data_IF_988082690172
#
_entry.id   IF_988082690172
#
_cell.length_a   1.000
_cell.length_b   1.000
_cell.length_c   1.000
_cell.angle_alpha   90.00
_cell.angle_beta   90.00
_cell.angle_gamma   90.00
#
_symmetry.space_group_name_H-M   'P 1'
#
loop_
_entity.id
_entity.type
_entity.pdbx_description
1 polymer ?
#
# COMPACT_ATOMS: atom_id res chain seq x y z
N UNK A 1 -19.58 -34.80 -53.47
CA UNK A 1 -19.23 -33.54 -52.93
C UNK A 1 -19.18 -33.78 -50.80
N UNK A 2 -18.61 -33.78 -49.88
CA UNK A 2 -18.02 -34.55 -48.53
C UNK A 2 -18.12 -32.96 -47.79
N UNK A 3 -19.33 -32.78 -46.79
CA UNK A 3 -19.30 -31.65 -46.52
C UNK A 3 -18.70 -32.28 -44.51
N UNK A 4 -17.35 -31.13 -44.67
CA UNK A 4 -16.81 -31.51 -43.19
C UNK A 4 -17.32 -30.27 -42.76
N UNK A 5 -17.93 -30.90 -41.40
CA UNK A 5 -18.77 -29.98 -40.23
C UNK A 5 -17.58 -28.98 -39.84
N UNK A 6 -18.14 -28.05 -39.13
CA UNK A 6 -17.38 -26.74 -38.67
C UNK A 6 -17.75 -26.85 -37.27
N UNK A 7 -17.35 -28.31 -36.43
CA UNK A 7 -16.77 -28.60 -35.02
C UNK A 7 -15.91 -28.13 -34.37
N UNK A 8 -14.88 -28.31 -35.29
CA UNK A 8 -13.27 -27.43 -34.55
C UNK A 8 -13.34 -26.37 -33.99
N UNK A 9 -14.26 -24.98 -34.51
CA UNK A 9 -13.83 -23.85 -33.99
C UNK A 9 -14.24 -23.56 -32.55
N UNK A 10 -15.47 -24.22 -32.30
CA UNK A 10 -15.85 -24.05 -30.54
C UNK A 10 -14.75 -24.58 -29.85
N UNK A 11 -13.85 -25.77 -29.95
CA UNK A 11 -13.26 -26.37 -28.63
C UNK A 11 -11.88 -25.50 -28.63
N UNK A 12 -11.38 -24.69 -29.74
CA UNK A 12 -10.14 -23.91 -29.71
C UNK A 12 -10.13 -22.58 -28.84
N UNK A 13 -11.62 -22.03 -28.15
CA UNK A 13 -11.57 -20.96 -27.85
C UNK A 13 -11.34 -21.13 -26.46
N UNK A 14 -12.15 -22.22 -25.72
CA UNK A 14 -12.27 -22.71 -24.27
C UNK A 14 -10.39 -23.20 -24.09
N UNK A 15 -9.76 -23.49 -24.63
CA UNK A 15 -8.54 -24.14 -24.62
C UNK A 15 -7.61 -23.28 -24.06
N UNK A 16 -7.60 -21.62 -24.44
CA UNK A 16 -6.35 -20.90 -24.80
C UNK A 16 -5.67 -20.18 -23.74
N UNK A 17 -7.01 -19.77 -22.74
CA UNK A 17 -6.95 -19.35 -21.22
C UNK A 17 -6.67 -20.19 -20.15
N UNK A 18 -5.27 -20.48 -19.92
CA UNK A 18 -5.13 -20.90 -18.66
C UNK A 18 -5.70 -20.53 -17.59
N UNK A 19 -6.92 -21.53 -17.05
CA UNK A 19 -7.51 -21.19 -15.47
C UNK A 19 -6.68 -20.04 -14.43
N UNK A 20 -5.65 -19.48 -14.63
CA UNK A 20 -5.35 -18.48 -14.04
C UNK A 20 -6.31 -17.96 -12.99
N UNK A 21 -6.50 -18.02 -11.77
CA UNK A 21 -6.78 -17.20 -10.63
C UNK A 21 -6.34 -15.95 -10.30
N UNK A 22 -6.85 -14.83 -10.85
CA UNK A 22 -6.85 -13.52 -10.29
C UNK A 22 -5.62 -12.95 -11.81
N UNK A 23 -5.37 -11.82 -11.46
CA UNK A 23 -4.81 -11.10 -12.54
C UNK A 23 -3.46 -10.91 -13.04
N UNK A 24 -2.74 -11.73 -13.92
CA UNK A 24 -1.52 -11.82 -14.29
C UNK A 24 -1.04 -10.75 -14.69
N UNK A 25 0.57 -10.49 -14.64
CA UNK A 25 1.32 -10.02 -15.17
C UNK A 25 2.25 -11.16 -16.30
N UNK A 26 1.98 -11.50 -17.70
CA UNK A 26 3.26 -11.98 -18.57
C UNK A 26 4.06 -10.93 -18.80
N UNK A 27 5.41 -11.98 -18.73
CA UNK A 27 6.56 -11.34 -19.38
C UNK A 27 7.08 -11.75 -20.51
N UNK A 28 6.37 -11.22 -22.35
CA UNK A 28 5.99 -11.48 -23.21
C UNK A 28 7.45 -11.73 -24.03
N UNK A 29 8.74 -11.15 -23.40
CA UNK A 29 9.65 -11.46 -24.22
C UNK A 29 10.46 -13.15 -23.50
N UNK A 30 9.74 -13.35 -22.23
CA UNK A 30 10.37 -14.57 -21.63
C UNK A 30 9.61 -15.62 -22.21
N UNK A 31 7.80 -15.36 -22.51
CA UNK A 31 7.30 -16.57 -23.27
C UNK A 31 7.74 -16.78 -24.70
N UNK A 32 8.33 -15.18 -25.29
CA UNK A 32 8.63 -15.50 -26.98
C UNK A 32 9.94 -16.26 -26.59
N UNK A 33 10.57 -16.51 -26.13
CA UNK A 33 11.51 -17.60 -25.95
C UNK A 33 11.98 -18.42 -25.91
N UNK A 34 10.56 -18.67 -24.57
CA UNK A 34 10.22 -20.29 -24.47
C UNK A 34 9.52 -20.80 -25.70
N UNK A 35 8.75 -20.42 -26.39
CA UNK A 35 8.05 -20.48 -27.50
C UNK A 35 9.08 -21.13 -29.30
N UNK A 36 10.15 -20.13 -29.08
CA UNK A 36 11.10 -20.12 -29.56
C UNK A 36 12.15 -21.69 -29.48
N UNK A 37 12.00 -22.02 -28.35
CA UNK A 37 12.27 -23.34 -27.77
C UNK A 37 11.56 -24.61 -27.98
N UNK A 38 10.42 -24.48 -28.61
CA UNK A 38 9.34 -25.71 -28.64
C UNK A 38 9.67 -26.12 -30.06
N UNK A 39 10.45 -27.70 -29.56
CA UNK A 39 10.67 -28.40 -31.13
C UNK A 39 9.26 -28.68 -31.75
N UNK A 40 8.94 -27.72 -33.35
CA UNK A 40 7.84 -28.68 -33.78
C UNK A 40 8.54 -29.49 -34.68
N UNK A 41 8.13 -30.95 -34.71
CA UNK A 41 8.41 -32.23 -35.09
C UNK A 41 7.51 -32.09 -36.12
N UNK A 42 7.36 -32.28 -37.38
CA UNK A 42 6.23 -32.23 -38.56
C UNK A 42 5.79 -33.52 -38.70
N UNK A 43 4.12 -33.29 -38.35
CA UNK A 43 3.47 -34.92 -37.19
C UNK A 43 3.32 -35.61 -39.08
N UNK A 44 3.56 -35.06 -40.00
CA UNK A 44 3.28 -36.12 -41.12
C UNK A 44 4.33 -37.17 -41.72
N UNK A 45 5.58 -36.77 -40.75
CA UNK A 45 6.59 -37.96 -40.62
C UNK A 45 6.47 -38.72 -39.90
N UNK A 46 5.23 -39.18 -38.67
CA UNK A 46 5.27 -40.05 -38.03
C UNK A 46 4.03 -40.89 -38.28
N UNK A 47 2.35 -40.44 -37.79
CA UNK A 47 1.40 -41.37 -38.75
C UNK A 47 -0.02 -40.78 -38.27
N UNK A 48 -0.50 -40.55 -39.17
CA UNK A 48 -2.04 -39.62 -39.41
C UNK A 48 -2.92 -40.07 -38.31
N UNK A 49 -2.64 -41.32 -37.59
CA UNK A 49 -3.31 -41.79 -36.93
C UNK A 49 -3.13 -40.63 -34.94
N UNK A 50 -2.14 -40.06 -35.51
CA UNK A 50 -1.74 -39.40 -34.25
C UNK A 50 -1.56 -37.71 -34.10
N UNK A 51 -2.06 -37.25 -34.84
CA UNK A 51 -2.47 -35.67 -35.15
C UNK A 51 -3.33 -35.32 -33.58
N UNK A 52 -4.11 -35.71 -33.33
CA UNK A 52 -4.73 -35.04 -32.23
C UNK A 52 -3.70 -35.26 -30.96
N UNK A 53 -3.10 -36.45 -30.89
CA UNK A 53 -2.05 -36.21 -29.71
C UNK A 53 -0.69 -35.13 -29.54
N UNK A 54 -0.56 -34.79 -30.86
CA UNK A 54 0.70 -33.91 -31.09
C UNK A 54 -0.09 -32.39 -30.90
N UNK A 55 -1.42 -32.23 -31.38
CA UNK A 55 -2.08 -31.11 -31.30
C UNK A 55 -2.14 -30.58 -29.77
N UNK A 56 -2.66 -31.66 -28.85
CA UNK A 56 -2.86 -32.02 -27.51
C UNK A 56 -1.38 -31.51 -26.75
N UNK A 57 0.08 -32.01 -27.41
CA UNK A 57 0.98 -32.21 -26.79
C UNK A 57 1.58 -30.89 -26.62
N UNK A 58 1.40 -30.00 -27.81
CA UNK A 58 1.66 -28.88 -28.51
C UNK A 58 1.00 -27.81 -27.57
N UNK A 59 -0.33 -27.72 -27.74
CA UNK A 59 -1.17 -27.30 -26.41
C UNK A 59 -0.28 -27.06 -25.32
N UNK A 60 -0.14 -27.91 -24.66
CA UNK A 60 0.60 -28.66 -23.22
C UNK A 60 1.62 -27.61 -23.35
N UNK A 61 2.74 -27.75 -23.89
CA UNK A 61 3.89 -26.56 -24.11
C UNK A 61 3.48 -24.80 -24.76
N UNK A 62 2.74 -24.87 -25.28
CA UNK A 62 2.21 -23.40 -25.35
C UNK A 62 1.53 -23.05 -23.92
N UNK A 63 1.04 -23.58 -22.94
CA UNK A 63 0.08 -23.47 -22.14
C UNK A 63 1.28 -23.57 -20.84
N UNK A 64 1.82 -24.64 -20.70
CA UNK A 64 2.65 -23.98 -19.49
C UNK A 64 4.00 -22.82 -19.73
N UNK A 65 4.52 -23.07 -21.27
CA UNK A 65 5.13 -21.70 -21.27
C UNK A 65 4.11 -20.64 -20.72
N UNK A 66 3.07 -20.70 -21.49
CA UNK A 66 2.51 -18.96 -21.33
C UNK A 66 1.70 -19.32 -19.20
N UNK A 67 1.94 -20.32 -18.59
CA UNK A 67 1.90 -20.09 -16.98
C UNK A 67 3.33 -20.10 -16.50
N UNK A 68 4.64 -20.34 -17.15
CA UNK A 68 6.10 -20.11 -16.97
C UNK A 68 6.81 -18.81 -17.09
N UNK A 69 5.86 -17.79 -17.83
CA UNK A 69 6.22 -16.74 -17.52
C UNK A 69 5.33 -15.73 -17.20
N UNK A 70 4.23 -16.05 -16.80
CA UNK A 70 3.14 -15.36 -16.01
C UNK A 70 3.30 -15.09 -14.99
N UNK A 71 3.58 -13.98 -14.06
CA UNK A 71 3.25 -13.91 -12.17
C UNK A 71 2.18 -13.69 -11.62
N UNK A 72 1.66 -14.03 -11.13
CA UNK A 72 0.56 -13.44 -10.17
C UNK A 72 0.80 -12.09 -9.24
N UNK A 73 0.08 -11.03 -10.02
CA UNK A 73 -0.31 -9.91 -9.79
C UNK A 73 -0.56 -9.75 -8.30
N UNK A 74 -0.02 -9.68 -7.42
CA UNK A 74 -0.47 -9.41 -6.08
C UNK A 74 -1.64 -8.53 -5.83
N UNK A 75 -2.45 -8.98 -5.06
CA UNK A 75 -3.99 -8.11 -4.71
C UNK A 75 -3.08 -6.66 -3.83
N UNK A 76 -1.76 -6.52 -3.86
CA UNK A 76 -1.26 -5.00 -2.70
C UNK A 76 -1.88 -3.73 -3.48
N UNK A 77 -3.30 -3.40 -3.76
CA UNK A 77 -3.72 -2.22 -3.43
C UNK A 77 -4.00 -1.66 -2.10
N UNK A 78 -3.00 -1.19 -1.40
CA UNK A 78 -3.37 -0.68 -0.17
C UNK A 78 -4.52 0.66 -0.67
N UNK A 79 -5.73 0.68 -0.28
CA UNK A 79 -6.50 1.56 -0.76
C UNK A 79 -6.13 3.29 -0.31
N UNK A 80 -6.25 4.11 -1.40
CA UNK A 80 -5.39 5.18 -1.39
C UNK A 80 -6.84 6.03 -1.72
N UNK A 81 -7.34 7.03 -0.97
CA UNK A 81 -8.32 7.90 -1.12
C UNK A 81 -8.17 8.53 -2.51
N UNK A 82 -9.15 8.38 -3.70
CA UNK A 82 -8.92 8.95 -4.88
C UNK A 82 -8.67 10.72 -4.72
N UNK A 83 -9.04 11.12 -4.22
CA UNK A 83 -8.51 13.14 -3.91
C UNK A 83 -7.13 12.73 -3.40
N UNK A 84 -6.70 12.37 -2.22
CA UNK A 84 -5.27 12.29 -2.13
C UNK A 84 -4.38 11.71 -3.52
N UNK A 85 -5.08 10.76 -4.38
CA UNK A 85 -4.71 9.98 -6.06
C UNK A 85 -4.63 11.39 -6.69
N UNK A 86 -5.54 12.11 -7.00
CA UNK A 86 -5.51 12.94 -7.54
C UNK A 86 -4.28 14.03 -7.55
N UNK A 87 -4.40 14.68 -6.27
CA UNK A 87 -3.29 15.21 -5.67
C UNK A 87 -2.09 14.93 -5.94
N UNK A 88 -2.11 14.00 -5.54
CA UNK A 88 -0.21 13.48 -6.08
C UNK A 88 -0.04 13.55 -7.46
N UNK A 89 -0.80 12.99 -8.61
CA UNK A 89 -0.94 13.08 -9.45
C UNK A 89 -0.40 14.37 -9.94
N UNK A 90 -1.16 15.55 -9.75
CA UNK A 90 -0.70 17.05 -9.71
C UNK A 90 0.51 17.50 -9.53
N UNK A 91 0.71 17.05 -8.60
CA UNK A 91 2.17 17.13 -7.29
C UNK A 91 3.27 16.84 -8.37
N UNK A 92 3.15 15.53 -8.78
CA UNK A 92 4.41 15.17 -9.77
C UNK A 92 4.57 15.89 -10.83
N UNK A 93 3.38 16.45 -11.19
CA UNK A 93 3.50 16.81 -12.65
C UNK A 93 4.48 18.24 -12.32
N UNK A 94 3.84 18.59 -11.62
CA UNK A 94 4.43 20.48 -11.13
C UNK A 94 6.02 20.03 -10.48
N UNK A 95 5.96 19.13 -10.01
CA UNK A 95 7.34 19.04 -9.82
C UNK A 95 8.42 18.41 -10.60
N UNK A 96 7.70 17.69 -12.02
CA UNK A 96 8.64 16.83 -12.83
C UNK A 96 8.73 18.65 -13.61
N UNK A 97 7.75 19.60 -14.18
CA UNK A 97 8.15 20.39 -14.85
C UNK A 97 8.96 21.52 -13.78
N UNK A 98 9.04 21.76 -12.59
CA UNK A 98 9.62 22.36 -12.04
C UNK A 98 11.79 22.11 -11.88
N UNK A 99 11.84 20.46 -12.30
CA UNK A 99 13.00 19.70 -12.25
C UNK A 99 13.67 20.51 -13.80
N UNK A 100 12.74 20.43 -14.53
CA UNK A 100 13.37 21.19 -15.75
C UNK A 100 13.10 22.61 -16.04
N UNK A 101 12.46 23.27 -15.57
CA UNK A 101 11.93 25.02 -16.17
C UNK A 101 12.87 25.08 -14.60
N UNK A 102 12.97 24.81 -13.95
CA UNK A 102 13.28 25.80 -12.89
C UNK A 102 12.58 26.99 -11.66
N UNK A 103 11.50 27.09 -12.74
CA UNK A 103 10.56 27.98 -11.80
C UNK A 103 9.94 27.91 -10.53
N UNK A 104 10.41 29.01 -9.64
CA UNK A 104 10.10 29.07 -8.38
C UNK A 104 8.69 29.17 -7.82
N UNK A 105 7.73 29.47 -9.42
CA UNK A 105 6.16 29.49 -9.05
C UNK A 105 5.93 27.89 -8.78
N UNK A 106 6.22 27.13 -9.93
CA UNK A 106 6.15 25.68 -9.75
C UNK A 106 6.46 25.07 -8.03
N UNK A 107 7.72 25.39 -7.69
CA UNK A 107 8.11 25.27 -6.47
C UNK A 107 7.20 25.55 -5.34
N UNK A 108 6.97 26.72 -5.15
CA UNK A 108 5.80 26.95 -4.19
C UNK A 108 4.31 26.30 -4.83
N UNK A 109 3.86 25.88 -6.12
CA UNK A 109 2.72 25.07 -6.11
C UNK A 109 2.80 23.49 -5.31
N UNK A 110 4.29 22.99 -6.08
CA UNK A 110 4.45 21.74 -5.46
C UNK A 110 4.27 21.85 -3.75
N UNK A 111 4.87 22.68 -3.01
CA UNK A 111 5.15 22.82 -1.94
C UNK A 111 3.61 22.86 -1.49
N UNK A 112 2.65 23.67 -2.09
CA UNK A 112 1.14 23.83 -1.45
C UNK A 112 0.50 22.29 -2.04
N UNK A 113 0.29 21.75 -3.11
CA UNK A 113 -0.21 20.59 -2.82
C UNK A 113 0.57 19.56 -2.29
N UNK A 114 1.72 19.66 -1.28
CA UNK A 114 2.15 18.67 -0.53
C UNK A 114 1.17 18.81 0.54
N UNK A 115 1.28 20.71 1.52
CA UNK A 115 0.18 20.51 2.41
C UNK A 115 -1.03 20.18 2.19
N UNK A 116 -1.66 20.14 1.29
CA UNK A 116 -2.89 20.02 0.94
C UNK A 116 -3.61 18.07 1.42
N UNK A 117 -2.42 17.61 0.61
CA UNK A 117 -1.84 16.29 1.14
C UNK A 117 -1.58 15.81 2.48
N UNK A 118 -1.32 16.54 3.45
CA UNK A 118 -0.78 16.26 4.32
C UNK A 118 -2.05 16.40 5.57
N UNK A 119 -2.88 17.48 5.13
CA UNK A 119 -4.33 17.89 5.20
C UNK A 119 -5.09 17.17 5.50
N UNK A 120 -5.36 16.48 4.28
CA UNK A 120 -6.44 15.75 3.73
C UNK A 120 -5.79 13.94 4.36
N UNK A 121 -4.75 13.60 4.42
CA UNK A 121 -4.81 12.38 4.96
C UNK A 121 -5.33 12.87 6.67
N UNK A 122 -4.23 13.72 7.49
CA UNK A 122 -4.65 14.07 8.42
C UNK A 122 -6.58 14.24 9.04
N UNK A 123 -7.32 14.22 7.99
CA UNK A 123 -8.65 14.84 8.21
C UNK A 123 -9.50 13.28 7.92
N UNK A 124 -9.05 12.23 6.98
CA UNK A 124 -9.12 11.10 6.66
C UNK A 124 -9.03 10.18 7.68
N UNK A 125 -7.64 10.49 8.30
CA UNK A 125 -7.33 9.44 9.77
C UNK A 125 -8.49 9.73 10.94
N UNK A 126 -8.30 11.10 11.05
CA UNK A 126 -9.65 11.45 12.14
C UNK A 126 -10.97 11.16 12.00
N UNK A 127 -11.16 11.54 10.47
CA UNK A 127 -12.67 11.25 10.34
C UNK A 127 -12.99 9.66 10.61
N UNK A 128 -11.76 8.61 10.64
CA UNK A 128 -11.98 7.33 10.92
C UNK A 128 -11.76 6.85 11.63
N UNK A 129 -10.76 7.44 12.80
CA UNK A 129 -10.73 7.49 14.29
C UNK A 129 -12.67 7.94 15.34
N UNK A 130 -12.94 8.84 14.36
CA UNK A 130 -14.22 9.36 14.93
C UNK A 130 -15.72 8.40 14.35
N UNK A 131 -15.15 7.72 13.79
CA UNK A 131 -16.49 6.69 12.97
C UNK A 131 -15.97 5.78 13.93
N UNK A 132 -14.53 5.16 13.91
CA UNK A 132 -14.49 3.85 14.90
C UNK A 132 -15.03 4.49 16.01
N UNK A 133 -15.27 5.87 17.15
CA UNK A 133 -15.32 5.46 18.04
C UNK A 133 -17.61 5.99 18.09
N UNK A 134 -17.06 6.18 17.24
CA UNK A 134 -19.26 6.05 17.22
C UNK A 134 -19.87 5.20 16.69
N UNK A 135 -18.43 4.17 16.22
CA UNK A 135 -19.43 2.54 16.16
C UNK A 135 -18.83 1.75 16.92
N UNK A 136 -18.27 2.32 18.05
CA UNK A 136 -18.15 1.39 19.06
C UNK A 136 -19.31 0.75 19.89
N UNK A 137 -19.05 -1.19 19.72
CA UNK A 137 -20.20 -1.29 20.12
C UNK A 137 -19.35 -1.49 21.76
N UNK A 138 -20.44 -1.64 22.89
CA UNK A 138 -19.89 -1.47 24.28
C UNK A 138 -19.55 -3.00 24.69
N UNK A 139 -19.53 -4.30 23.20
CA UNK A 139 -19.44 -6.00 24.11
C UNK A 139 -18.15 -5.78 24.23
N UNK A 140 -17.03 -5.07 23.23
CA UNK A 140 -15.85 -5.48 23.47
C UNK A 140 -14.91 -5.04 24.14
N UNK A 141 -14.18 -5.77 25.29
CA UNK A 141 -13.59 -5.67 26.52
C UNK A 141 -12.47 -4.82 25.98
N UNK A 142 -12.32 -3.73 26.45
CA UNK A 142 -11.25 -2.75 26.02
C UNK A 142 -9.79 -3.16 25.72
N UNK A 143 -9.83 -3.25 24.48
CA UNK A 143 -8.30 -3.38 24.10
C UNK A 143 -7.49 -2.22 23.67
N UNK A 144 -7.13 -2.20 24.93
CA UNK A 144 -6.17 -1.00 25.32
C UNK A 144 -5.42 -0.41 24.02
N UNK A 145 -6.34 1.13 23.51
CA UNK A 145 -5.35 1.77 22.80
C UNK A 145 -4.20 2.03 24.20
N UNK A 146 -3.04 1.69 23.83
CA UNK A 146 -2.01 1.86 24.49
C UNK A 146 -1.72 3.79 24.23
N UNK A 147 -2.61 4.40 24.97
CA UNK A 147 -2.31 5.65 25.38
C UNK A 147 -0.43 4.91 25.79
N UNK A 148 0.39 5.65 25.10
CA UNK A 148 2.07 5.31 25.40
C UNK A 148 1.93 6.71 26.61
N UNK A 149 2.27 6.15 28.10
CA UNK A 149 1.79 7.19 28.87
C UNK A 149 3.50 7.86 28.86
N UNK A 150 2.93 9.20 28.85
CA UNK A 150 4.31 10.36 27.98
C UNK A 150 4.80 9.87 30.09
N UNK A 151 6.02 9.49 30.09
CA UNK A 151 6.46 9.81 31.24
C UNK A 151 7.35 11.52 31.03
N UNK A 152 6.12 12.04 31.71
CA UNK A 152 7.22 13.59 32.23
C UNK A 152 8.06 13.48 33.54
N UNK A 153 9.22 14.05 32.81
CA UNK A 153 10.46 14.23 33.56
C UNK A 153 9.65 15.22 35.12
N UNK A 154 9.37 14.52 35.63
CA UNK A 154 9.01 15.36 37.33
C UNK A 154 10.27 15.63 38.19
N UNK A 155 10.32 17.75 37.69
CA UNK A 155 11.73 17.80 38.17
C UNK A 155 11.74 17.86 40.01
N UNK A 156 13.08 17.39 40.31
CA UNK A 156 13.49 16.73 41.62
C UNK A 156 13.15 18.39 42.98
N UNK A 157 12.72 18.48 43.86
CA UNK A 157 12.41 18.78 44.81
C UNK A 157 13.29 19.81 45.18
N UNK A 158 13.85 20.89 45.04
CA UNK A 158 14.70 21.74 45.76
C UNK A 158 14.72 22.56 46.70
N UNK A 159 15.31 22.05 48.04
CA UNK A 159 15.06 23.04 49.08
C UNK A 159 16.82 24.17 49.26
N UNK A 160 16.86 24.76 50.03
CA UNK A 160 17.81 25.89 50.21
C UNK A 160 18.98 25.41 50.05
N UNK A 161 19.19 24.41 50.46
CA UNK A 161 20.98 23.91 50.60
C UNK A 161 21.21 22.23 49.22
N UNK A 162 20.07 21.56 49.28
CA UNK A 162 20.19 20.52 48.18
C UNK A 162 18.60 19.95 48.01
N UNK A 163 18.45 18.91 47.38
CA UNK A 163 17.45 18.20 47.44
C UNK A 163 16.66 18.01 48.45
N UNK A 164 15.41 18.22 48.68
CA UNK A 164 14.26 17.79 50.03
C UNK A 164 14.56 16.64 50.05
N UNK A 165 15.00 15.86 51.05
CA UNK A 165 15.05 14.72 51.82
C UNK A 165 13.92 14.41 52.94
N UNK A 166 13.73 15.07 53.57
CA UNK A 166 12.77 15.33 54.99
C UNK A 166 11.28 15.40 54.41
N UNK A 167 10.20 14.71 55.00
CA UNK A 167 9.12 15.70 54.50
C UNK A 167 8.86 16.99 55.17
N UNK A 168 9.53 17.47 56.39
CA UNK A 168 9.22 18.76 56.70
C UNK A 168 10.15 19.82 56.08
N UNK A 169 11.10 19.53 55.16
CA UNK A 169 11.89 20.36 53.96
C UNK A 169 11.17 20.29 52.37
N UNK A 170 10.11 19.09 52.09
CA UNK A 170 9.63 18.71 51.18
C UNK A 170 8.07 19.83 51.16
N UNK A 171 7.61 20.01 52.80
CA UNK A 171 6.56 20.77 52.59
C UNK A 171 6.48 22.13 52.77
N UNK A 172 7.87 22.62 53.16
CA UNK A 172 8.44 24.04 53.13
C UNK A 172 8.78 24.40 51.86
N UNK A 173 9.21 23.49 50.94
CA UNK A 173 9.76 23.95 49.53
C UNK A 173 8.22 24.32 48.78
N UNK A 174 7.60 23.45 48.87
CA UNK A 174 5.85 23.17 48.34
C UNK A 174 5.48 24.35 48.61
N UNK A 175 5.31 24.92 50.23
CA UNK A 175 4.72 25.98 50.45
C UNK A 175 5.10 27.51 49.99
N UNK A 176 6.92 27.83 49.94
CA UNK A 176 7.52 28.77 49.79
C UNK A 176 6.97 28.73 47.63
N UNK A 177 6.56 27.75 47.05
CA UNK A 177 6.84 27.97 45.92
C UNK A 177 5.28 27.78 45.45
N UNK A 178 4.04 27.60 46.30
CA UNK A 178 2.75 28.42 46.02
C UNK A 178 2.61 29.74 46.99
N UNK A 179 2.97 29.95 47.56
CA UNK A 179 3.09 31.20 47.70
C UNK A 179 3.68 32.17 46.95
N UNK A 180 5.02 32.35 46.41
CA UNK A 180 5.49 32.68 45.12
C UNK A 180 4.09 33.20 43.81
N UNK A 181 3.74 31.73 43.70
CA UNK A 181 2.80 31.80 42.44
C UNK A 181 1.26 32.79 42.76
N UNK A 182 1.33 33.03 44.22
CA UNK A 182 -0.04 33.48 44.45
C UNK A 182 0.15 34.92 45.41
N UNK A 183 1.22 35.75 45.03
CA UNK A 183 1.79 37.14 45.34
C UNK A 183 0.85 37.65 44.54
N UNK A 184 0.18 38.56 44.94
CA UNK A 184 -0.50 39.65 43.93
C UNK A 184 0.48 40.71 43.33
N UNK A 185 0.49 40.48 42.42
CA UNK A 185 0.87 42.00 41.64
C UNK A 185 0.77 43.21 42.46
N UNK A 186 1.25 44.02 43.21
CA UNK A 186 0.80 45.33 43.55
C UNK A 186 1.46 46.03 42.02
N UNK A 187 -0.15 46.52 41.64
CA UNK A 187 -0.62 47.19 40.33
C UNK A 187 -0.39 48.78 41.13
#
# INVERSE_FOLDING_TARGET
MIFIPFLTSARILTRFFPKIIGKTKTNWTLFKNKLEKINLINPYKKNPDHLDNFVDNFENEILTAKIAASNPISQNQTYIDPRIRNIRKERNFTRKSFKITRDPSLKRKTNKLNKEITKLSEKIENDNYTNKLINFNTQEPFGILSSQKKTFNIPTLNGPASIANIDSEKANCLLQSLEKQFQLNDI
#
